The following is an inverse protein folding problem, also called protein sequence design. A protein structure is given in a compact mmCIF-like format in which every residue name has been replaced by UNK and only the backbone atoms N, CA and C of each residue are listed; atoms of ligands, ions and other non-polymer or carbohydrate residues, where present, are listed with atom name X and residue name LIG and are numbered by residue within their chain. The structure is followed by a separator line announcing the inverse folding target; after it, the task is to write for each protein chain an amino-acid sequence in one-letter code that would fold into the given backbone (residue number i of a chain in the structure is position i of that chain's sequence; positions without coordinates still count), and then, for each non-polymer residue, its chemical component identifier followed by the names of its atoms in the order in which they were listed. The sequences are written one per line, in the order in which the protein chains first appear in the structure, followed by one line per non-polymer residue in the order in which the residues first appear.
data_IF_048169279969
#
_entry.id   IF_048169279969
#
_cell.length_a   1.000
_cell.length_b   1.000
_cell.length_c   1.000
_cell.angle_alpha   90.00
_cell.angle_beta   90.00
_cell.angle_gamma   90.00
#
_symmetry.space_group_name_H-M   'P 1'
#
loop_
_entity.id
_entity.type
_entity.pdbx_description
1 polymer ?
#
# COMPACT_ATOMS: atom_id res chain seq x y z
N UNK A 1 -11.08 -11.89 -8.64
CA UNK A 1 -11.37 -10.12 -8.64
C UNK A 1 -12.56 -10.34 -7.79
N UNK A 2 -12.60 -9.66 -6.75
CA UNK A 2 -13.83 -9.43 -5.71
C UNK A 2 -13.71 -8.04 -5.11
N UNK A 3 -15.24 -7.15 -5.07
CA UNK A 3 -15.24 -6.02 -5.18
C UNK A 3 -17.01 -5.59 -5.62
N UNK A 4 -17.15 -4.50 -4.93
CA UNK A 4 -18.59 -3.99 -4.71
C UNK A 4 -18.30 -2.77 -5.88
N UNK A 5 -18.65 -2.98 -7.08
CA UNK A 5 -18.23 -2.52 -7.91
C UNK A 5 -19.92 -1.66 -8.65
N UNK A 6 -20.96 -1.77 -8.30
CA UNK A 6 -22.49 -1.24 -7.94
C UNK A 6 -22.63 -0.43 -6.80
N UNK A 7 -21.76 -0.51 -6.15
CA UNK A 7 -21.77 0.44 -4.98
C UNK A 7 -22.84 0.11 -3.97
N UNK A 8 -23.71 -0.85 -3.95
CA UNK A 8 -24.42 -2.00 -3.48
C UNK A 8 -24.26 -2.44 -1.52
N UNK A 9 -22.96 -2.34 -1.56
CA UNK A 9 -22.24 -2.41 -0.43
C UNK A 9 -22.04 -4.49 -0.29
N UNK A 10 -21.83 -5.22 -1.35
CA UNK A 10 -21.77 -6.51 -1.28
C UNK A 10 -20.47 -6.77 -2.16
N UNK A 11 -19.64 -6.94 -1.89
CA UNK A 11 -18.68 -7.60 -2.78
C UNK A 11 -18.82 -8.26 -3.86
N UNK A 12 -18.83 -8.33 -5.13
CA UNK A 12 -19.24 -9.11 -6.03
C UNK A 12 -17.93 -10.18 -6.77
N UNK A 13 -18.47 -10.82 -7.75
CA UNK A 13 -17.38 -11.87 -8.80
C UNK A 13 -16.89 -11.08 -9.42
N UNK A 14 -15.66 -11.02 -9.95
CA UNK A 14 -15.75 -10.61 -11.32
C UNK A 14 -13.69 -10.94 -11.96
N UNK A 15 -13.87 -11.02 -13.12
CA UNK A 15 -12.58 -11.75 -13.99
C UNK A 15 -11.53 -10.84 -14.77
N UNK A 16 -10.26 -10.85 -14.95
CA UNK A 16 -9.51 -10.22 -15.90
C UNK A 16 -9.16 -10.92 -17.19
N UNK A 17 -9.62 -11.08 -18.35
CA UNK A 17 -8.92 -11.53 -19.22
C UNK A 17 -8.16 -10.36 -20.32
N UNK A 18 -6.74 -10.41 -21.03
CA UNK A 18 -6.54 -9.65 -22.13
C UNK A 18 -6.51 -8.73 -22.33
N UNK A 19 -6.89 -7.68 -20.99
CA UNK A 19 -7.01 -6.53 -20.76
C UNK A 19 -8.07 -5.76 -20.45
N UNK A 20 -9.02 -6.84 -20.61
CA UNK A 20 -10.98 -6.76 -20.22
C UNK A 20 -11.28 -7.12 -18.57
N UNK A 21 -11.67 -6.16 -18.15
CA UNK A 21 -12.32 -6.55 -17.12
C UNK A 21 -13.58 -6.86 -17.55
N UNK A 22 -14.40 -8.02 -16.79
CA UNK A 22 -15.89 -8.96 -16.50
C UNK A 22 -16.44 -8.53 -15.12
N UNK A 23 -17.18 -7.71 -14.66
CA UNK A 23 -17.56 -7.32 -13.29
C UNK A 23 -18.67 -8.22 -13.43
N UNK A 24 -19.58 -8.62 -12.51
CA UNK A 24 -20.64 -9.03 -12.00
C UNK A 24 -21.52 -8.61 -11.04
N UNK A 25 -22.99 -9.06 -11.24
CA UNK A 25 -23.70 -8.80 -9.80
C UNK A 25 -23.69 -9.81 -9.13
N UNK A 26 -23.79 -9.24 -7.59
CA UNK A 26 -23.82 -10.04 -6.31
C UNK A 26 -24.89 -11.09 -6.69
N UNK A 27 -24.50 -12.13 -5.88
CA UNK A 27 -25.10 -13.48 -5.39
C UNK A 27 -25.03 -14.63 -5.88
N UNK A 28 -25.56 -15.44 -5.53
CA UNK A 28 -25.02 -16.99 -6.27
C UNK A 28 -25.35 -17.32 -7.41
N UNK A 29 -25.77 -17.05 -8.53
CA UNK A 29 -25.94 -16.55 -9.61
C UNK A 29 -25.80 -15.36 -10.73
N UNK A 30 -24.46 -15.39 -10.59
CA UNK A 30 -23.99 -13.68 -10.93
C UNK A 30 -24.02 -13.50 -12.13
N UNK A 31 -24.45 -12.51 -12.99
CA UNK A 31 -24.23 -12.00 -14.42
C UNK A 31 -23.40 -11.16 -14.78
N UNK A 32 -22.84 -10.78 -16.08
CA UNK A 32 -21.95 -9.78 -16.10
C UNK A 32 -23.11 -8.70 -16.13
N UNK A 33 -22.04 -7.68 -14.85
CA UNK A 33 -22.79 -6.28 -14.87
C UNK A 33 -22.33 -5.31 -15.78
N UNK A 34 -20.73 -5.39 -15.96
CA UNK A 34 -20.28 -4.71 -17.21
C UNK A 34 -18.89 -5.52 -17.65
N UNK A 35 -18.38 -4.82 -18.62
CA UNK A 35 -17.08 -5.22 -18.99
C UNK A 35 -16.74 -4.42 -19.98
N UNK A 36 -15.18 -4.22 -19.77
CA UNK A 36 -14.54 -2.99 -20.32
C UNK A 36 -12.80 -3.29 -20.71
N UNK A 37 -12.40 -2.31 -21.85
CA UNK A 37 -10.90 -2.74 -21.76
C UNK A 37 -10.16 -1.65 -20.75
N UNK A 38 -9.25 -1.84 -20.65
CA UNK A 38 -8.39 -0.79 -20.20
C UNK A 38 -6.78 -1.11 -20.02
N UNK A 39 -5.67 -0.10 -20.13
CA UNK A 39 -4.61 -0.01 -20.48
C UNK A 39 -4.01 -1.41 -21.23
N UNK A 40 -2.68 -1.40 -20.90
CA UNK A 40 -2.05 -2.33 -21.94
C UNK A 40 -2.20 -3.58 -21.52
N UNK A 41 -1.78 -4.76 -22.73
CA UNK A 41 -1.92 -6.09 -22.08
C UNK A 41 -0.45 -6.73 -21.28
N UNK A 42 -0.76 -7.41 -20.38
CA UNK A 42 0.57 -7.88 -19.53
C UNK A 42 0.53 -7.35 -18.13
N UNK A 43 -0.21 -6.06 -17.77
CA UNK A 43 -0.52 -5.84 -16.95
C UNK A 43 -1.58 -5.89 -15.78
N UNK A 44 -0.97 -6.05 -14.21
CA UNK A 44 -1.85 -6.78 -13.46
C UNK A 44 -3.14 -6.48 -12.85
N UNK A 45 -4.37 -6.75 -13.01
CA UNK A 45 -5.53 -6.18 -12.03
C UNK A 45 -5.41 -5.44 -10.90
N UNK A 46 -6.07 -4.27 -10.20
CA UNK A 46 -6.34 -3.88 -9.00
C UNK A 46 -7.50 -3.55 -8.68
N UNK A 47 -7.91 -3.06 -7.58
CA UNK A 47 -9.69 -3.09 -7.26
C UNK A 47 -9.53 -2.08 -6.71
N UNK A 48 -10.36 -1.49 -5.97
CA UNK A 48 -10.25 -0.81 -4.43
C UNK A 48 -11.58 0.65 -4.72
N UNK A 49 -12.21 1.31 -3.47
CA UNK A 49 -12.41 2.85 -3.39
C UNK A 49 -11.05 3.87 -3.23
N UNK A 50 -10.73 4.32 -4.70
CA UNK A 50 -9.34 5.09 -4.33
C UNK A 50 -10.49 6.86 -4.51
N UNK A 51 -11.32 7.20 -3.97
CA UNK A 51 -12.04 8.13 -4.47
C UNK A 51 -12.56 8.57 -2.95
N UNK A 52 -12.78 7.58 -2.07
CA UNK A 52 -13.68 7.47 -0.86
C UNK A 52 -15.05 7.28 -1.15
N UNK A 53 -15.93 7.12 -2.40
CA UNK A 53 -17.26 6.95 -2.98
C UNK A 53 -18.12 5.52 -2.22
N UNK A 54 -16.95 4.89 -1.84
CA UNK A 54 -17.43 3.42 -1.23
C UNK A 54 -18.02 2.40 -2.46
N UNK A 55 -17.50 2.78 -3.64
CA UNK A 55 -17.61 2.07 -4.64
C UNK A 55 -16.36 1.52 -5.32
N UNK A 56 -16.34 0.44 -4.99
CA UNK A 56 -14.69 -0.35 -5.94
C UNK A 56 -14.80 0.03 -7.47
N UNK A 57 -13.43 0.24 -7.85
CA UNK A 57 -13.20 0.61 -8.90
C UNK A 57 -11.92 0.10 -9.77
N UNK A 58 -11.60 -0.06 -10.77
CA UNK A 58 -10.28 -0.80 -11.32
C UNK A 58 -9.26 0.15 -11.23
N UNK A 59 -8.10 -0.67 -11.31
CA UNK A 59 -6.98 -0.36 -11.96
C UNK A 59 -6.11 -1.29 -12.39
N UNK A 60 -4.97 -1.11 -12.97
CA UNK A 60 -3.50 -1.60 -13.34
C UNK A 60 -2.13 -1.47 -12.41
N UNK A 61 -1.28 -2.62 -12.27
CA UNK A 61 -0.55 -2.56 -11.56
C UNK A 61 0.91 -3.42 -12.86
N UNK A 62 1.97 -2.33 -12.92
CA UNK A 62 2.90 -3.12 -13.60
C UNK A 62 4.52 -2.61 -12.96
N UNK A 63 5.25 -3.52 -12.46
CA UNK A 63 6.44 -3.62 -11.98
C UNK A 63 6.12 -1.69 -10.98
N UNK A 64 5.94 -1.89 -10.53
CA UNK A 64 5.57 -0.29 -9.22
C UNK A 64 4.65 0.43 -9.54
N UNK A 65 4.15 0.26 -11.03
CA UNK A 65 3.61 1.84 -11.79
C UNK A 65 1.97 1.37 -12.01
N UNK A 66 1.33 2.47 -11.27
CA UNK A 66 0.17 2.33 -10.43
C UNK A 66 -0.52 2.86 -11.38
N UNK A 67 -1.59 2.48 -12.87
CA UNK A 67 -2.93 3.24 -13.23
C UNK A 67 -4.47 2.95 -12.88
N UNK A 68 -4.89 3.93 -12.00
CA UNK A 68 -6.38 3.54 -10.67
C UNK A 68 -7.41 4.39 -12.19
N UNK A 69 -8.66 4.05 -11.89
CA UNK A 69 -9.75 4.79 -12.59
C UNK A 69 -10.46 5.15 -10.91
N UNK A 70 -11.42 5.92 -10.97
CA UNK A 70 -12.61 6.08 -10.35
C UNK A 70 -14.18 5.93 -10.80
N UNK A 71 -13.59 5.38 -12.34
CA UNK A 71 -15.36 4.41 -12.75
C UNK A 71 -14.98 2.91 -13.54
N UNK A 72 -15.54 1.73 -13.24
CA UNK A 72 -16.00 0.95 -13.79
C UNK A 72 -16.28 1.29 -15.30
N UNK A 73 -15.10 1.72 -16.51
CA UNK A 73 -15.48 2.10 -17.94
C UNK A 73 -14.87 2.47 -18.15
N UNK A 74 -13.93 2.61 -19.68
CA UNK A 74 -13.13 2.97 -20.74
C UNK A 74 -13.25 4.34 -20.55
N UNK A 75 -11.37 4.50 -20.60
CA UNK A 75 -10.98 6.02 -20.25
C UNK A 75 -9.68 6.39 -20.06
N UNK A 76 -9.55 7.68 -19.91
CA UNK A 76 -8.30 7.88 -19.26
C UNK A 76 -8.20 7.75 -17.30
N UNK A 77 -6.56 7.46 -16.90
CA UNK A 77 -6.42 7.37 -15.73
C UNK A 77 -6.39 8.56 -15.20
N UNK A 78 -6.84 8.43 -14.00
CA UNK A 78 -7.58 9.12 -13.01
C UNK A 78 -6.54 9.33 -11.92
N UNK A 79 -5.71 8.43 -11.46
CA UNK A 79 -4.62 8.54 -10.50
C UNK A 79 -3.20 7.58 -11.25
N UNK A 80 -2.01 8.33 -11.38
CA UNK A 80 -0.98 7.24 -11.60
C UNK A 80 0.39 7.88 -11.07
N UNK A 81 1.10 7.13 -10.59
CA UNK A 81 2.22 7.40 -9.76
C UNK A 81 3.00 5.65 -9.17
N UNK A 82 4.08 5.78 -9.18
CA UNK A 82 5.29 5.24 -8.83
C UNK A 82 5.50 4.32 -7.11
N UNK A 83 4.85 3.71 -6.90
CA UNK A 83 4.93 2.70 -5.55
C UNK A 83 5.17 1.35 -5.44
N UNK A 84 6.11 0.79 -4.71
CA UNK A 84 6.74 -0.69 -5.06
C UNK A 84 8.17 -0.48 -5.70
N UNK A 85 8.38 -2.03 -5.81
CA UNK A 85 9.98 -2.19 -7.09
C UNK A 85 9.50 -2.06 -8.42
N UNK A 86 10.07 -1.35 -9.15
CA UNK A 86 9.94 -1.02 -10.65
C UNK A 86 11.33 -2.29 -11.43
N UNK A 87 11.79 -2.88 -10.83
CA UNK A 87 12.66 -3.86 -11.39
C UNK A 87 11.42 -5.13 -11.41
N UNK A 88 10.49 -5.30 -10.74
CA UNK A 88 8.91 -6.09 -10.66
C UNK A 88 8.94 -7.30 -10.10
N UNK A 89 8.71 -8.39 -10.15
CA UNK A 89 8.73 -9.35 -8.93
C UNK A 89 7.84 -9.13 -7.59
N UNK A 90 6.61 -8.23 -8.03
CA UNK A 90 6.50 -8.16 -6.75
C UNK A 90 4.62 -8.28 -7.12
N UNK A 91 3.98 -9.13 -6.24
CA UNK A 91 2.38 -9.17 -6.15
C UNK A 91 1.44 -8.12 -5.88
N UNK A 92 1.28 -7.20 -6.68
CA UNK A 92 0.06 -5.84 -6.23
C UNK A 92 -1.13 -6.11 -5.11
N UNK A 93 -1.39 -5.87 -4.16
CA UNK A 93 -2.33 -5.89 -3.14
C UNK A 93 -2.94 -4.82 -2.75
N UNK A 94 -4.39 -4.87 -3.52
CA UNK A 94 -4.86 -3.19 -2.82
C UNK A 94 -6.25 -4.15 -2.05
N UNK A 95 -7.01 -3.12 -1.23
CA UNK A 95 -7.98 -3.62 -0.36
C UNK A 95 -8.58 -2.30 0.64
N UNK A 96 -9.40 -1.83 -0.03
CA UNK A 96 -10.21 -1.16 0.53
C UNK A 96 -10.96 -1.52 1.76
N UNK A 97 -10.51 -1.65 2.49
CA UNK A 97 -11.34 -2.52 4.02
C UNK A 97 -11.95 -1.51 4.25
N UNK A 98 -13.62 -1.47 4.00
CA UNK A 98 -14.58 -0.32 4.46
C UNK A 98 -13.99 -0.42 5.56
N UNK A 99 -13.54 1.04 5.98
CA UNK A 99 -13.47 1.32 7.43
C UNK A 99 -14.85 1.08 8.65
N UNK A 100 -15.70 0.94 7.95
CA UNK A 100 -16.96 0.50 8.74
C UNK A 100 -16.85 -1.02 8.98
N UNK A 101 -16.24 -2.07 8.01
CA UNK A 101 -16.24 -3.48 8.31
C UNK A 101 -15.02 -3.89 8.52
N UNK A 102 -13.86 -2.79 8.51
CA UNK A 102 -12.31 -3.08 9.32
C UNK A 102 -12.26 -3.46 10.92
N UNK A 103 -13.32 -2.76 11.50
CA UNK A 103 -13.00 -3.66 13.12
C UNK A 103 -13.94 -4.84 13.33
N UNK A 104 -14.45 -5.40 12.07
CA UNK A 104 -15.07 -6.92 11.82
C UNK A 104 -13.95 -8.11 11.76
N UNK A 105 -12.87 -7.43 10.74
CA UNK A 105 -11.84 -8.03 10.35
C UNK A 105 -10.84 -8.64 11.46
N UNK A 106 -10.45 -7.39 11.99
CA UNK A 106 -9.43 -7.40 13.14
C UNK A 106 -10.14 -8.41 14.44
N UNK A 107 -11.19 -7.95 14.75
CA UNK A 107 -12.34 -8.42 16.37
C UNK A 107 -12.20 -10.06 15.91
N UNK A 108 -12.13 -10.60 15.24
CA UNK A 108 -12.36 -12.23 15.14
C UNK A 108 -11.21 -13.32 15.69
N UNK A 109 -10.36 -13.09 15.88
CA UNK A 109 -8.66 -14.11 15.96
C UNK A 109 -8.14 -13.48 17.06
N UNK A 110 -8.60 -12.64 18.06
CA UNK A 110 -6.90 -12.36 18.74
C UNK A 110 -7.70 -13.08 19.97
N UNK A 111 -6.79 -14.31 19.98
CA UNK A 111 -8.11 -14.87 21.70
C UNK A 111 -7.25 -14.32 22.95
N UNK A 112 -8.27 -13.95 23.37
CA UNK A 112 -7.59 -13.49 24.90
C UNK A 112 -6.45 -14.08 26.00
N UNK A 113 -5.33 -13.96 26.26
CA UNK A 113 -5.97 -12.48 26.78
C UNK A 113 -4.70 -10.81 26.40
N UNK A 114 -5.03 -10.44 26.08
CA UNK A 114 -4.17 -8.89 25.56
C UNK A 114 -3.00 -9.21 26.10
N UNK A 115 -2.21 -8.58 25.12
CA UNK A 115 -0.54 -8.92 25.32
C UNK A 115 -0.73 -7.38 26.73
N UNK A 116 0.08 -7.87 28.18
CA UNK A 116 0.22 -6.71 28.80
C UNK A 116 1.00 -5.63 28.30
N UNK A 117 0.41 -4.57 28.38
CA UNK A 117 1.14 -3.18 28.19
C UNK A 117 2.24 -3.11 29.26
N UNK A 118 3.67 -3.47 28.48
CA UNK A 118 4.69 -3.71 29.55
C UNK A 118 5.26 -1.88 29.45
N UNK A 119 4.62 -1.38 30.53
CA UNK A 119 4.86 -0.57 30.92
C UNK A 119 6.73 0.19 30.24
N UNK A 120 7.06 1.41 29.21
CA UNK A 120 8.14 1.28 29.04
C UNK A 120 8.88 1.79 30.30
N UNK A 121 10.55 1.72 30.00
CA UNK A 121 11.05 2.01 31.43
C UNK A 121 11.09 3.57 31.93
N UNK A 122 10.64 3.05 33.56
CA UNK A 122 10.38 3.98 34.28
C UNK A 122 11.56 5.13 34.26
N UNK A 123 11.23 6.07 34.27
CA UNK A 123 12.40 7.31 34.42
C UNK A 123 12.36 7.26 35.84
N UNK A 124 13.82 7.11 36.50
CA UNK A 124 14.00 7.29 37.51
C UNK A 124 13.08 8.67 38.33
N UNK A 125 12.61 8.18 39.00
CA UNK A 125 11.83 9.58 39.86
C UNK A 125 12.93 9.96 41.01
N UNK A 126 13.46 11.29 40.71
CA UNK A 126 14.49 11.73 41.17
C UNK A 126 13.63 12.19 41.98
N UNK A 127 13.97 12.19 43.63
CA UNK A 127 13.46 12.86 44.93
C UNK A 127 13.50 14.13 44.47
N UNK A 128 12.45 15.20 44.65
CA UNK A 128 12.70 16.71 44.31
C UNK A 128 12.93 16.83 45.95
N UNK A 129 13.72 16.67 46.80
CA UNK A 129 14.00 17.07 48.09
C UNK A 129 12.50 18.36 48.13
N UNK A 130 12.01 18.59 49.65
CA UNK A 130 10.59 19.38 49.74
C UNK A 130 11.45 20.76 49.15
N UNK A 131 10.59 21.62 48.17
CA UNK A 131 9.85 23.13 48.66
C UNK A 131 8.51 23.08 48.48
N UNK A 132 7.77 24.33 49.10
CA UNK A 132 6.47 24.49 48.90
C UNK A 132 6.19 25.15 47.54
N UNK A 133 5.11 24.47 47.22
CA UNK A 133 3.86 24.88 46.25
C UNK A 133 4.68 26.77 45.32
N UNK A 134 5.15 26.14 44.40
CA UNK A 134 4.99 27.80 43.50
C UNK A 134 4.26 26.36 41.91
N UNK A 135 3.35 26.38 41.51
CA UNK A 135 3.00 26.84 40.18
C UNK A 135 4.00 26.27 39.07
N UNK A 136 3.24 24.91 38.32
CA UNK A 136 3.90 23.88 37.14
C UNK A 136 4.11 25.43 36.15
N UNK A 137 5.34 24.90 35.60
CA UNK A 137 6.14 26.03 34.50
C UNK A 137 5.35 25.89 33.43
N UNK A 138 5.61 26.96 32.60
CA UNK A 138 4.40 27.28 31.68
C UNK A 138 4.88 26.39 30.51
N UNK A 139 4.55 26.18 28.88
CA UNK A 139 4.48 25.10 28.41
C UNK A 139 6.01 25.59 27.54
N UNK A 140 5.97 27.20 27.45
CA UNK A 140 7.16 27.81 26.69
C UNK A 140 8.27 27.77 27.06
N UNK A 141 8.86 27.37 27.96
CA UNK A 141 9.83 27.25 29.20
C UNK A 141 10.72 25.99 28.67
N UNK A 142 10.38 24.93 27.89
CA UNK A 142 11.59 24.07 28.09
C UNK A 142 12.38 24.33 26.58
N UNK A 143 13.71 24.06 26.87
CA UNK A 143 14.84 24.24 26.06
C UNK A 143 14.40 23.13 24.53
N UNK A 144 14.34 23.78 23.28
CA UNK A 144 14.80 22.61 22.41
C UNK A 144 16.25 22.30 22.83
N UNK A 145 16.51 21.27 23.02
CA UNK A 145 17.77 20.32 22.18
C UNK A 145 17.81 20.38 20.75
N UNK A 146 18.70 20.39 20.37
CA UNK A 146 18.79 19.88 18.86
C UNK A 146 18.93 18.84 18.59
N UNK A 147 18.00 18.21 18.28
CA UNK A 147 17.86 16.59 18.08
C UNK A 147 19.46 16.60 17.06
N UNK A 148 20.34 15.41 17.83
CA UNK A 148 21.19 14.85 16.74
C UNK A 148 20.95 14.22 15.52
N UNK A 149 21.29 14.58 14.43
CA UNK A 149 21.07 14.17 13.05
C UNK A 149 21.16 12.89 12.87
N UNK A 150 20.42 11.66 12.03
CA UNK A 150 20.92 10.34 12.12
C UNK A 150 22.00 10.01 11.68
N UNK A 151 23.01 9.51 11.80
CA UNK A 151 24.18 8.58 11.23
C UNK A 151 24.19 8.69 9.63
N UNK A 152 25.15 9.17 8.86
CA UNK A 152 25.43 8.73 7.57
C UNK A 152 24.96 7.60 7.15
N UNK A 153 24.64 6.89 6.58
CA UNK A 153 23.85 5.38 5.83
C UNK A 153 25.51 5.03 5.30
N UNK A 154 26.16 3.74 4.91
CA UNK A 154 27.51 3.80 4.67
C UNK A 154 26.98 3.64 3.16
N UNK A 155 27.76 4.09 2.33
CA UNK A 155 27.63 3.93 0.87
C UNK A 155 28.70 2.62 0.78
N UNK A 156 27.70 1.77 -0.31
CA UNK A 156 28.22 0.84 -0.75
C UNK A 156 28.83 1.11 -2.00
N UNK A 157 30.15 1.32 -1.91
CA UNK A 157 30.75 1.26 -3.40
C UNK A 157 31.29 0.30 -4.31
N UNK A 158 30.00 -0.40 -5.04
CA UNK A 158 30.08 -1.44 -6.41
C UNK A 158 31.13 -1.16 -7.15
N UNK A 159 32.51 -1.67 -7.23
CA UNK A 159 33.54 -1.96 -8.30
C UNK A 159 33.36 -2.45 -9.15
N UNK A 160 32.98 -1.98 -10.27
CA UNK A 160 32.50 -2.63 -11.59
C UNK A 160 34.33 -3.45 -12.22
N UNK A 161 34.38 -4.32 -12.25
CA UNK A 161 35.62 -4.91 -12.71
C UNK A 161 35.06 -5.32 -14.27
N UNK A 162 34.71 -4.82 -15.22
CA UNK A 162 34.95 -4.56 -17.00
C UNK A 162 35.79 -6.31 -17.18
N UNK A 163 35.11 -7.35 -17.17
CA UNK A 163 35.92 -8.18 -17.74
C UNK A 163 36.16 -7.82 -19.52
N UNK A 164 37.00 -8.13 -19.99
CA UNK A 164 37.61 -7.91 -21.29
C UNK A 164 36.90 -8.46 -22.34
N UNK A 165 36.12 -7.93 -23.58
CA UNK A 165 35.91 -8.24 -24.43
C UNK A 165 36.44 -9.27 -25.52
N UNK A 166 36.36 -10.47 -25.54
CA UNK A 166 36.77 -11.13 -26.76
C UNK A 166 35.95 -10.83 -28.16
N UNK A 167 37.24 -10.25 -28.66
CA UNK A 167 37.34 -9.97 -30.31
C UNK A 167 37.98 -11.13 -31.05
N UNK A 168 37.14 -11.53 -31.92
CA UNK A 168 37.94 -11.90 -33.14
C UNK A 168 37.62 -13.35 -33.45
N UNK A 169 36.91 -13.83 -34.70
CA UNK A 169 36.76 -15.05 -35.15
C UNK A 169 36.08 -15.38 -36.45
N UNK A 170 36.26 -13.91 -37.78
CA UNK A 170 35.73 -14.38 -39.12
C UNK A 170 36.74 -16.08 -39.20
N UNK A 171 35.64 -17.36 -39.60
CA UNK A 171 36.30 -18.02 -40.92
C UNK A 171 35.23 -18.59 -41.35
N UNK A 172 34.82 -18.29 -42.52
CA UNK A 172 34.25 -18.69 -43.56
C UNK A 172 35.73 -19.42 -44.52
N UNK A 173 35.40 -20.64 -45.24
CA UNK A 173 35.30 -21.10 -46.06
C UNK A 173 34.25 -21.87 -46.58
#
# INVERSE_FOLDING_TARGET
LAGDWDGDGTDSVGYFENNTFYLATAGASPTIYTSFSFGPLGWSPVFGDWNGDLTDTIGLYNNGLWRLRNSNSTGSVDYGFSYGDLTGGWQPLAFDGDTNVLNRLFAATVPMPRVPVIPGPSLPIIPTDGAPDSQPPSVNDVPIEPTSLPSPVPTLEITLTLEPTDTVGEEVP
#
